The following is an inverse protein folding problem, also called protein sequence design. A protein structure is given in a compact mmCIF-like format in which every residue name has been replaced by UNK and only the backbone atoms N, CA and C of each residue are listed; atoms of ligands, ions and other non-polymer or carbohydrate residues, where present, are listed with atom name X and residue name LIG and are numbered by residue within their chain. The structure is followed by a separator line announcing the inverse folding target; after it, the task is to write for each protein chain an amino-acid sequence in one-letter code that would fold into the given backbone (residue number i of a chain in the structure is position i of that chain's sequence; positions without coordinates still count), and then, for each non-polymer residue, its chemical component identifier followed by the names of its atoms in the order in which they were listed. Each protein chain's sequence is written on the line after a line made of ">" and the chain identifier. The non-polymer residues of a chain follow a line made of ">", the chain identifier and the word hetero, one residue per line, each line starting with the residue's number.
data_IF_939232669210
#
_entry.id   IF_939232669210
#
_cell.length_a   1.000
_cell.length_b   1.000
_cell.length_c   1.000
_cell.angle_alpha   90.00
_cell.angle_beta   90.00
_cell.angle_gamma   90.00
#
_symmetry.space_group_name_H-M   'P 1'
#
loop_
_entity.id
_entity.type
_entity.pdbx_description
1 polymer ?
#
# COMPACT_ATOMS: atom_id res chain seq x y z
N UNK A 1 -30.20 -5.16 -2.25
CA UNK A 1 -31.08 -5.73 -2.99
C UNK A 1 -32.35 -5.59 -3.50
N UNK A 2 -33.06 -5.38 -4.51
CA UNK A 2 -33.59 -6.45 -5.72
C UNK A 2 -33.32 -5.48 -6.53
N UNK A 3 -32.81 -6.52 -7.89
CA UNK A 3 -32.87 -7.10 -9.07
C UNK A 3 -33.91 -7.03 -9.08
N UNK A 4 -34.53 -5.83 -10.58
CA UNK A 4 -35.47 -6.49 -11.51
C UNK A 4 -35.27 -5.48 -12.90
N UNK A 5 -35.71 -6.46 -14.13
CA UNK A 5 -35.12 -6.46 -15.34
C UNK A 5 -36.22 -5.54 -16.04
N UNK A 6 -35.44 -4.56 -17.42
CA UNK A 6 -36.69 -4.51 -18.25
C UNK A 6 -37.53 -5.39 -18.94
N UNK A 7 -38.68 -4.97 -19.60
CA UNK A 7 -38.63 -5.12 -21.15
C UNK A 7 -38.19 -3.86 -22.17
N UNK A 8 -37.00 -4.24 -23.35
CA UNK A 8 -37.47 -4.19 -24.76
C UNK A 8 -38.80 -3.73 -25.16
N UNK A 9 -39.24 -2.96 -26.29
CA UNK A 9 -38.26 -2.40 -27.06
C UNK A 9 -38.64 -1.31 -28.30
N UNK A 10 -38.62 -0.19 -28.78
CA UNK A 10 -38.34 -0.03 -29.89
C UNK A 10 -39.74 0.91 -30.69
N UNK A 11 -39.40 2.57 -30.50
CA UNK A 11 -39.17 3.19 -31.59
C UNK A 11 -39.87 4.61 -31.33
N UNK A 12 -38.91 5.16 -30.37
CA UNK A 12 -39.19 6.51 -30.10
C UNK A 12 -37.65 7.11 -30.06
N UNK A 13 -37.23 7.06 -31.17
CA UNK A 13 -35.51 7.35 -30.93
C UNK A 13 -34.78 8.96 -31.29
N UNK A 14 -35.71 9.67 -31.19
CA UNK A 14 -35.10 11.28 -31.64
C UNK A 14 -35.33 12.50 -31.07
N UNK A 15 -36.27 11.85 -30.21
CA UNK A 15 -36.94 13.32 -29.55
C UNK A 15 -36.67 13.30 -28.38
N UNK A 16 -36.49 12.02 -27.64
CA UNK A 16 -35.96 11.68 -26.26
C UNK A 16 -34.66 12.17 -25.59
N UNK A 17 -33.72 12.33 -27.04
CA UNK A 17 -32.31 12.33 -26.41
C UNK A 17 -32.27 14.20 -26.56
N UNK A 18 -32.97 15.02 -26.73
CA UNK A 18 -33.27 16.86 -26.60
C UNK A 18 -33.31 16.29 -24.55
N UNK A 19 -34.78 15.84 -24.21
CA UNK A 19 -34.67 16.00 -23.43
C UNK A 19 -34.09 16.03 -22.15
N UNK A 20 -33.35 14.67 -22.91
CA UNK A 20 -32.27 13.75 -21.56
C UNK A 20 -31.29 14.68 -21.62
N UNK A 21 -30.32 15.42 -22.78
CA UNK A 21 -29.34 16.50 -22.40
C UNK A 21 -29.96 17.78 -21.81
N UNK A 22 -31.05 18.23 -21.96
CA UNK A 22 -31.56 19.49 -20.91
C UNK A 22 -31.73 18.74 -19.82
N UNK A 23 -32.14 17.48 -19.22
CA UNK A 23 -31.73 16.80 -18.02
C UNK A 23 -30.96 17.23 -17.32
N UNK A 24 -29.91 16.39 -18.20
CA UNK A 24 -27.98 16.72 -17.80
C UNK A 24 -28.07 17.76 -17.50
N UNK A 25 -28.11 18.63 -18.45
CA UNK A 25 -27.20 20.30 -18.39
C UNK A 25 -28.37 20.82 -16.48
N UNK A 26 -29.72 20.40 -16.77
CA UNK A 26 -30.13 20.97 -15.41
C UNK A 26 -29.94 20.46 -14.38
N UNK A 27 -29.13 19.10 -14.96
CA UNK A 27 -29.08 18.50 -13.07
C UNK A 27 -27.24 18.59 -13.11
N UNK A 28 -26.72 18.86 -14.03
CA UNK A 28 -25.38 19.68 -13.94
C UNK A 28 -25.22 20.97 -13.04
N UNK A 29 -26.20 21.69 -13.82
CA UNK A 29 -26.59 23.19 -12.71
C UNK A 29 -26.93 23.03 -11.93
N UNK A 30 -28.06 21.73 -10.98
CA UNK A 30 -28.35 21.98 -9.58
C UNK A 30 -27.56 20.73 -9.00
N UNK A 31 -26.64 20.20 -9.36
CA UNK A 31 -25.29 19.79 -8.19
C UNK A 31 -24.05 20.93 -8.96
N UNK A 32 -24.23 21.65 -9.24
CA UNK A 32 -23.48 23.40 -9.01
C UNK A 32 -24.44 23.82 -8.49
N UNK A 33 -25.40 23.53 -7.64
CA UNK A 33 -25.64 24.13 -6.77
C UNK A 33 -24.87 24.60 -5.70
N UNK A 34 -23.63 25.44 -6.37
CA UNK A 34 -22.17 25.97 -5.45
C UNK A 34 -23.04 26.68 -3.90
N UNK A 35 -23.04 25.46 -3.33
CA UNK A 35 -23.20 26.06 -1.54
C UNK A 35 -21.55 26.99 -1.59
N UNK A 36 -21.97 28.14 -1.98
CA UNK A 36 -21.09 29.06 -1.23
C UNK A 36 -20.47 28.78 -0.18
N UNK A 37 -19.32 29.07 0.49
CA UNK A 37 -18.99 28.67 1.62
C UNK A 37 -18.58 29.71 1.69
N UNK A 38 -19.46 30.19 3.31
CA UNK A 38 -18.86 31.95 3.11
C UNK A 38 -17.47 31.64 3.88
N UNK A 39 -16.87 33.03 3.80
CA UNK A 39 -15.50 33.30 4.14
C UNK A 39 -14.70 32.93 5.05
N UNK A 40 -15.99 32.92 6.12
CA UNK A 40 -15.12 32.15 7.46
C UNK A 40 -15.44 30.56 7.50
N UNK A 41 -16.16 30.28 7.01
CA UNK A 41 -16.60 28.29 6.72
C UNK A 41 -15.06 27.73 5.89
N UNK A 42 -14.64 28.58 5.09
CA UNK A 42 -13.74 28.56 4.24
C UNK A 42 -12.68 28.40 4.99
N UNK A 43 -12.44 29.42 5.43
CA UNK A 43 -10.89 29.73 6.76
C UNK A 43 -11.02 28.13 7.62
N UNK A 44 -12.23 27.76 8.26
CA UNK A 44 -12.44 26.83 9.41
C UNK A 44 -11.86 25.52 8.74
N UNK A 45 -12.57 25.56 7.11
CA UNK A 45 -12.33 24.14 6.41
C UNK A 45 -11.22 24.04 6.42
N UNK A 46 -10.53 25.19 5.50
CA UNK A 46 -9.19 24.76 5.49
C UNK A 46 -8.56 24.64 6.37
N UNK A 47 -8.30 25.40 7.33
CA UNK A 47 -7.50 24.68 9.07
C UNK A 47 -7.56 23.16 9.42
N UNK A 48 -9.11 22.36 8.93
CA UNK A 48 -9.55 21.91 9.62
C UNK A 48 -9.13 20.47 8.14
N UNK A 49 -8.75 20.69 7.17
CA UNK A 49 -8.00 19.96 5.74
C UNK A 49 -6.12 20.23 6.38
N UNK A 50 -6.12 21.20 6.74
CA UNK A 50 -4.32 21.14 7.27
C UNK A 50 -4.08 20.27 8.19
N UNK A 51 -5.37 20.30 9.81
CA UNK A 51 -4.79 19.40 10.65
C UNK A 51 -4.70 17.97 10.07
N UNK A 52 -5.90 17.31 9.33
CA UNK A 52 -6.28 16.27 8.69
C UNK A 52 -4.62 16.05 8.00
N UNK A 53 -4.31 16.78 6.83
CA UNK A 53 -3.06 16.52 6.32
C UNK A 53 -2.03 16.18 6.90
N UNK A 54 -1.86 17.17 8.16
CA UNK A 54 -0.67 17.01 8.72
C UNK A 54 -0.87 15.42 9.70
N UNK A 55 -1.55 14.99 10.10
CA UNK A 55 -1.66 13.56 11.00
C UNK A 55 -1.42 12.67 9.70
N UNK A 56 -2.26 12.74 8.50
CA UNK A 56 -2.06 11.93 7.48
C UNK A 56 -0.51 11.71 6.80
N UNK A 57 0.35 12.89 7.11
CA UNK A 57 1.51 12.83 6.66
C UNK A 57 2.25 12.36 7.67
N UNK A 58 1.96 12.65 8.80
CA UNK A 58 2.69 12.26 10.20
C UNK A 58 2.62 10.23 10.27
N UNK A 59 1.80 9.83 9.54
CA UNK A 59 1.29 8.41 9.81
C UNK A 59 1.80 7.86 8.54
N UNK A 60 1.65 8.06 7.12
CA UNK A 60 2.59 8.06 6.42
C UNK A 60 4.25 7.51 6.47
N UNK A 61 4.15 8.90 6.73
CA UNK A 61 5.87 8.66 6.75
C UNK A 61 6.22 7.93 7.81
N UNK A 62 5.47 7.66 8.79
CA UNK A 62 5.86 6.62 9.99
C UNK A 62 6.27 4.98 9.27
N UNK A 63 5.08 4.62 8.57
CA UNK A 63 5.35 3.63 7.50
C UNK A 63 5.84 2.79 6.26
N UNK A 64 6.22 4.30 5.90
CA UNK A 64 7.16 4.21 5.03
C UNK A 64 8.67 4.28 5.52
N UNK A 65 8.91 4.79 6.75
CA UNK A 65 10.20 4.62 7.15
C UNK A 65 10.28 3.00 8.10
N UNK A 66 9.06 2.76 8.52
CA UNK A 66 9.00 1.11 8.77
C UNK A 66 9.46 0.24 7.46
N UNK A 67 8.88 0.93 6.26
CA UNK A 67 9.51 -0.05 5.36
C UNK A 67 10.72 -0.25 5.44
N UNK A 68 11.18 1.09 4.90
CA UNK A 68 12.70 1.34 4.92
C UNK A 68 13.83 0.32 5.82
N UNK A 69 13.10 0.73 6.99
CA UNK A 69 13.85 0.16 8.23
C UNK A 69 13.91 -2.10 7.61
N UNK A 70 12.65 -2.31 7.67
CA UNK A 70 12.31 -3.63 7.12
C UNK A 70 13.75 -3.95 6.06
N UNK A 71 13.52 -3.29 4.71
CA UNK A 71 14.23 -3.33 3.68
C UNK A 71 16.78 -3.28 4.33
N UNK A 72 16.66 -1.96 4.84
CA UNK A 72 17.89 -2.29 5.88
C UNK A 72 18.17 -3.01 6.50
N UNK A 73 17.21 -4.03 7.07
CA UNK A 73 17.29 -5.10 8.36
C UNK A 73 17.48 -6.40 7.45
N UNK A 74 17.44 -6.38 6.29
CA UNK A 74 17.88 -7.95 4.84
C UNK A 74 18.89 -8.82 5.66
N UNK A 75 20.01 -8.49 6.29
CA UNK A 75 20.86 -8.95 6.83
C UNK A 75 20.49 -9.96 7.96
N UNK A 76 19.57 -9.80 8.94
CA UNK A 76 18.97 -10.53 10.11
C UNK A 76 18.45 -11.48 9.42
N UNK A 77 17.51 -11.27 8.00
CA UNK A 77 16.32 -12.33 7.91
C UNK A 77 17.69 -13.12 6.86
N UNK A 78 18.53 -12.72 6.53
CA UNK A 78 19.09 -13.91 5.98
C UNK A 78 19.98 -14.59 6.64
N UNK A 79 20.32 -14.20 7.79
CA UNK A 79 21.41 -14.70 8.70
C UNK A 79 20.02 -16.07 9.79
N UNK A 80 19.26 -15.64 10.37
CA UNK A 80 18.10 -15.80 10.85
C UNK A 80 17.50 -17.13 9.83
N UNK A 81 17.20 -17.42 8.61
CA UNK A 81 16.70 -18.38 8.07
C UNK A 81 17.98 -19.44 7.48
N UNK A 82 19.21 -18.94 7.14
CA UNK A 82 20.18 -19.77 7.17
C UNK A 82 21.01 -20.39 8.51
N UNK A 83 20.95 -19.94 9.29
CA UNK A 83 20.83 -20.24 11.03
C UNK A 83 19.82 -21.24 11.45
N UNK A 84 18.70 -21.18 11.19
CA UNK A 84 17.46 -22.13 11.01
C UNK A 84 17.28 -22.93 10.59
N UNK A 85 17.96 -23.18 9.01
CA UNK A 85 17.68 -24.37 8.35
C UNK A 85 18.80 -25.37 8.25
N UNK A 86 20.19 -24.90 8.87
CA UNK A 86 21.05 -25.54 8.87
C UNK A 86 21.11 -25.98 10.24
N UNK A 87 20.62 -25.56 11.50
CA UNK A 87 20.35 -26.22 12.72
C UNK A 87 18.87 -27.40 12.73
N UNK A 88 17.87 -27.07 12.30
CA UNK A 88 16.48 -27.71 11.95
C UNK A 88 17.26 -28.57 11.53
N UNK A 89 17.85 -29.30 10.62
CA UNK A 89 18.66 -30.12 9.58
C UNK A 89 19.23 -30.74 10.68
N UNK A 90 20.38 -30.12 11.39
CA UNK A 90 21.36 -30.42 12.14
C UNK A 90 20.91 -31.62 13.16
N UNK A 91 19.94 -31.40 13.78
CA UNK A 91 18.97 -31.28 14.84
C UNK A 91 18.32 -32.53 15.00
N UNK A 92 17.26 -32.63 13.46
CA UNK A 92 16.45 -33.80 13.14
C UNK A 92 17.96 -34.63 12.48
N UNK A 93 19.02 -34.75 12.12
CA UNK A 93 20.04 -35.63 11.58
C UNK A 93 20.48 -36.36 13.30
N UNK A 94 20.62 -35.08 14.47
CA UNK A 94 20.92 -36.03 15.36
C UNK A 94 19.85 -36.29 16.12
N UNK A 95 18.40 -36.29 16.48
CA UNK A 95 17.88 -37.17 16.80
C UNK A 95 17.38 -38.63 15.95
N UNK A 96 17.46 -38.27 14.91
CA UNK A 96 16.70 -39.40 13.82
C UNK A 96 18.04 -39.93 12.92
N UNK A 97 19.25 -39.70 12.83
CA UNK A 97 20.03 -40.43 12.21
C UNK A 97 20.48 -41.65 12.75
N UNK A 98 20.89 -42.77 11.95
CA UNK A 98 21.84 -43.98 12.09
C UNK A 98 22.90 -44.16 12.29
N UNK A 99 22.90 -44.05 14.42
CA UNK A 99 24.51 -44.30 15.44
C UNK A 99 25.47 -44.69 15.04
N UNK A 100 24.88 -46.03 13.89
CA UNK A 100 26.53 -46.58 13.64
C UNK A 100 26.83 -46.39 12.21
N UNK A 101 26.23 -45.29 11.05
CA UNK A 101 26.91 -44.87 10.39
C UNK A 101 28.21 -43.85 10.88
N UNK A 102 27.69 -42.88 11.81
CA UNK A 102 29.02 -41.87 12.03
C UNK A 102 29.86 -42.25 12.58
N UNK A 103 30.30 -43.16 12.53
CA UNK A 103 32.06 -43.36 13.17
C UNK A 103 33.15 -42.34 12.29
N UNK A 104 32.58 -42.07 10.90
CA UNK A 104 33.40 -41.13 9.79
C UNK A 104 32.68 -39.79 9.91
N UNK A 105 33.34 -39.01 10.15
CA UNK A 105 33.31 -37.79 10.46
C UNK A 105 32.85 -36.96 9.26
N UNK A 106 33.04 -37.23 8.01
CA UNK A 106 32.97 -36.69 6.83
C UNK A 106 31.36 -36.80 6.17
N UNK A 107 30.36 -37.52 6.77
CA UNK A 107 28.85 -37.68 7.03
C UNK A 107 28.15 -37.12 7.35
N UNK A 108 28.50 -36.27 8.60
CA UNK A 108 28.30 -35.56 9.14
C UNK A 108 28.49 -33.86 8.09
N UNK A 109 29.14 -33.16 7.36
CA UNK A 109 29.18 -32.34 6.61
C UNK A 109 28.18 -32.63 5.40
N UNK A 110 27.94 -33.84 4.48
CA UNK A 110 27.00 -33.95 3.75
C UNK A 110 25.40 -33.12 3.34
N UNK A 111 24.32 -32.99 4.68
CA UNK A 111 23.15 -32.17 5.15
C UNK A 111 23.87 -30.88 4.84
N UNK A 112 25.05 -30.09 4.91
CA UNK A 112 25.14 -28.77 5.28
C UNK A 112 25.13 -28.02 3.66
N UNK A 113 25.36 -28.58 2.82
CA UNK A 113 25.06 -27.28 1.62
C UNK A 113 23.97 -27.70 1.06
N UNK A 114 22.76 -28.63 1.05
CA UNK A 114 21.23 -28.36 0.49
C UNK A 114 20.90 -27.92 1.94
N UNK A 115 20.92 -27.74 3.01
CA UNK A 115 20.46 -26.90 4.20
C UNK A 115 20.52 -25.41 4.15
N UNK A 116 21.73 -25.25 3.92
CA UNK A 116 22.28 -23.98 3.75
C UNK A 116 21.42 -23.53 2.50
N UNK A 117 21.49 -24.14 1.31
CA UNK A 117 20.90 -23.19 0.03
C UNK A 117 19.39 -23.48 0.30
N UNK A 118 18.91 -24.05 1.13
CA UNK A 118 17.01 -24.26 1.49
C UNK A 118 17.17 -23.11 2.48
N UNK A 119 17.95 -22.26 2.82
CA UNK A 119 18.02 -21.23 4.43
C UNK A 119 17.83 -20.26 2.96
N UNK A 120 18.78 -20.04 2.01
CA UNK A 120 18.99 -19.07 1.41
C UNK A 120 17.60 -18.68 0.29
N UNK A 121 17.07 -19.64 0.36
CA UNK A 121 15.65 -20.27 -0.86
C UNK A 121 14.35 -19.51 0.01
N UNK A 122 14.63 -19.86 1.53
CA UNK A 122 14.16 -19.29 2.97
C UNK A 122 13.98 -18.01 2.70
N UNK A 123 15.25 -17.31 2.92
CA UNK A 123 15.24 -16.03 2.97
C UNK A 123 14.64 -15.54 1.83
N UNK A 124 15.29 -15.62 0.61
CA UNK A 124 14.51 -14.82 -0.76
C UNK A 124 12.86 -14.91 -0.72
N UNK A 125 12.18 -15.78 0.11
CA UNK A 125 11.00 -15.90 0.19
C UNK A 125 10.34 -14.80 1.16
N UNK A 126 10.75 -14.87 2.46
CA UNK A 126 10.15 -14.43 3.47
C UNK A 126 10.75 -13.11 3.48
N UNK A 127 11.78 -12.29 2.36
CA UNK A 127 12.49 -11.23 2.54
C UNK A 127 11.43 -10.27 1.73
N UNK A 128 11.09 -10.70 0.72
CA UNK A 128 10.33 -10.50 -0.46
C UNK A 128 8.70 -10.62 -0.45
N UNK A 129 8.15 -11.67 0.54
CA UNK A 129 6.96 -11.63 0.48
C UNK A 129 6.25 -10.86 1.32
N UNK A 130 7.20 -10.89 2.79
CA UNK A 130 7.60 -9.15 3.97
C UNK A 130 7.32 -7.58 3.27
N UNK A 131 8.15 -7.32 2.37
CA UNK A 131 8.17 -6.65 1.87
C UNK A 131 7.11 -5.94 0.77
N UNK A 132 6.89 -7.03 -0.10
CA UNK A 132 5.21 -7.29 -0.80
C UNK A 132 4.24 -6.48 0.04
N UNK A 133 3.70 -7.39 1.03
CA UNK A 133 2.66 -7.05 2.09
C UNK A 133 3.14 -5.62 2.64
N UNK A 134 3.77 -5.44 2.99
CA UNK A 134 3.90 -3.84 3.84
C UNK A 134 3.81 -2.99 2.60
N UNK A 135 4.42 -2.85 1.31
CA UNK A 135 4.25 -2.23 0.52
C UNK A 135 2.91 -1.92 -0.07
N UNK A 136 2.44 -3.17 -0.22
CA UNK A 136 0.76 -3.05 -0.35
C UNK A 136 -0.30 -2.42 0.19
N UNK A 137 -0.12 -2.76 1.81
CA UNK A 137 -0.74 -1.96 2.65
C UNK A 137 -0.66 -0.37 3.11
N UNK A 138 0.36 -0.22 2.42
CA UNK A 138 0.88 1.11 2.35
C UNK A 138 0.37 2.01 0.97
N UNK A 139 0.31 1.36 -0.02
CA UNK A 139 -0.71 1.63 -1.28
C UNK A 139 -1.92 1.55 -1.08
N UNK A 140 -3.09 0.74 -0.46
CA UNK A 140 -3.97 0.60 -0.31
C UNK A 140 -4.41 2.28 0.49
N UNK A 141 -3.76 1.62 1.89
CA UNK A 141 -4.19 2.82 2.76
C UNK A 141 -3.96 4.07 2.16
N UNK A 142 -3.20 4.73 1.63
CA UNK A 142 -2.87 5.98 0.39
C UNK A 142 -4.11 6.13 -0.63
N UNK A 143 -4.58 5.00 -1.13
CA UNK A 143 -5.38 5.13 -1.91
C UNK A 143 -6.90 5.43 -1.26
N UNK A 144 -6.92 5.01 -0.05
CA UNK A 144 -8.20 5.35 1.06
C UNK A 144 -8.21 7.04 0.98
N UNK A 145 -6.89 7.16 1.16
CA UNK A 145 -7.05 8.66 1.70
C UNK A 145 -6.76 9.32 0.55
N UNK A 146 -6.51 8.85 -0.98
CA UNK A 146 -6.84 9.72 -2.12
C UNK A 146 -8.43 10.02 -2.41
N UNK A 147 -9.06 9.17 -1.81
CA UNK A 147 -10.27 8.94 -2.32
C UNK A 147 -11.34 9.33 -1.41
N UNK A 148 -11.13 9.93 0.14
CA UNK A 148 -11.84 10.67 1.38
C UNK A 148 -11.28 11.78 0.58
N UNK A 149 -10.14 12.26 0.38
CA UNK A 149 -9.75 13.72 0.00
C UNK A 149 -10.78 14.33 -1.09
N UNK A 150 -10.84 13.38 -2.18
CA UNK A 150 -11.61 14.07 -3.18
C UNK A 150 -13.12 13.56 -3.40
N UNK A 151 -13.23 13.24 -1.81
CA UNK A 151 -14.82 13.24 -1.99
C UNK A 151 -15.26 14.67 -0.96
N UNK A 152 -14.14 14.73 0.05
CA UNK A 152 -14.50 16.03 0.96
C UNK A 152 -14.17 17.41 0.04
N UNK A 153 -14.54 17.50 -1.54
CA UNK A 153 -14.51 18.35 -2.65
C UNK A 153 -13.32 19.28 -2.32
N UNK A 154 -11.98 18.62 -1.76
CA UNK A 154 -10.43 19.22 -1.44
C UNK A 154 -9.94 20.34 -2.24
N UNK A 155 -10.54 19.85 -3.67
CA UNK A 155 -10.21 20.41 -4.92
C UNK A 155 -10.42 22.26 -4.72
N UNK A 156 -11.18 22.22 -3.72
CA UNK A 156 -11.76 23.89 -3.77
C UNK A 156 -11.01 24.90 -2.44
N UNK A 157 -10.18 24.01 -1.94
CA UNK A 157 -8.53 24.10 -1.34
C UNK A 157 -7.61 24.13 -1.25
N UNK A 158 -6.45 24.96 -1.49
CA UNK A 158 -4.95 24.85 -1.69
C UNK A 158 -4.12 23.76 -0.87
N UNK A 159 -4.52 23.82 -0.23
CA UNK A 159 -4.04 22.48 1.15
C UNK A 159 -4.36 21.04 0.47
N UNK A 160 -5.42 21.20 0.07
CA UNK A 160 -6.08 19.66 -0.57
C UNK A 160 -5.46 19.49 -1.55
N UNK A 161 -5.20 20.22 -2.52
CA UNK A 161 -4.77 20.03 -3.79
C UNK A 161 -3.26 19.64 -3.82
N UNK A 162 -2.33 20.44 -3.03
CA UNK A 162 -1.29 20.41 -2.14
C UNK A 162 -1.50 18.59 -1.41
N UNK A 163 -1.98 18.20 -1.28
CA UNK A 163 -1.79 17.06 -0.52
C UNK A 163 -1.82 15.83 -0.91
N UNK A 164 -3.41 16.28 -1.90
CA UNK A 164 -3.23 15.50 -3.33
C UNK A 164 -2.33 14.87 -3.99
N UNK A 165 -1.45 16.17 -4.91
CA UNK A 165 -0.37 16.08 -5.41
C UNK A 165 0.79 15.59 -4.29
N UNK A 166 0.65 15.39 -3.03
CA UNK A 166 2.38 14.98 -2.18
C UNK A 166 1.33 13.26 -2.21
N UNK A 167 0.75 12.98 -1.72
CA UNK A 167 0.01 11.60 -1.87
C UNK A 167 0.40 10.71 -3.04
N UNK A 168 0.21 11.36 -4.24
CA UNK A 168 0.45 11.07 -6.19
C UNK A 168 1.57 10.80 -5.79
N UNK A 169 2.53 11.76 -5.72
CA UNK A 169 3.92 11.76 -5.62
C UNK A 169 4.83 10.24 -4.65
N UNK A 170 4.05 10.17 -3.00
CA UNK A 170 4.98 9.05 -2.49
C UNK A 170 4.33 7.98 -3.30
N UNK A 171 3.03 7.96 -3.47
CA UNK A 171 2.31 6.67 -4.03
C UNK A 171 3.33 6.04 -5.20
N UNK A 172 3.56 7.33 -6.22
CA UNK A 172 4.68 6.58 -7.98
C UNK A 172 5.94 6.23 -6.85
N UNK A 173 6.89 6.90 -6.06
CA UNK A 173 7.79 6.61 -5.44
C UNK A 173 7.80 5.18 -4.86
N UNK A 174 6.99 5.05 -3.87
CA UNK A 174 6.29 3.54 -3.35
C UNK A 174 6.54 2.47 -5.04
N UNK A 175 5.69 2.62 -5.65
CA UNK A 175 5.75 1.66 -6.84
C UNK A 175 7.19 1.49 -7.61
N UNK A 176 7.59 2.67 -7.39
CA UNK A 176 9.07 2.54 -8.50
C UNK A 176 10.00 1.56 -7.08
N UNK A 177 9.47 1.40 -5.53
CA UNK A 177 10.38 0.72 -5.09
C UNK A 177 12.16 1.85 -4.59
N UNK A 178 11.67 2.95 -4.39
CA UNK A 178 12.54 3.71 -4.21
C UNK A 178 12.58 4.29 -2.87
N UNK A 179 12.55 3.69 -1.82
CA UNK A 179 12.20 4.11 -0.50
C UNK A 179 13.06 4.85 0.41
N UNK A 180 14.32 4.38 -0.27
CA UNK A 180 15.81 4.95 0.27
C UNK A 180 16.08 6.05 -0.14
N UNK A 181 15.54 6.66 -0.92
CA UNK A 181 15.63 7.93 -1.32
C UNK A 181 15.02 9.46 -0.93
N UNK A 182 13.76 8.92 0.00
CA UNK A 182 12.78 9.86 0.84
C UNK A 182 14.05 10.22 1.97
N UNK A 183 13.73 11.38 2.04
CA UNK A 183 13.52 12.06 3.57
C UNK A 183 12.65 12.47 4.25
N UNK A 184 12.88 11.39 5.19
CA UNK A 184 11.60 11.52 6.43
C UNK A 184 11.16 12.76 6.82
N UNK A 185 12.35 14.06 7.26
CA UNK A 185 11.92 15.01 7.88
C UNK A 185 11.05 16.05 7.03
N UNK A 186 11.21 15.92 5.73
CA UNK A 186 10.82 16.19 4.47
C UNK A 186 9.17 15.74 4.31
N UNK A 187 9.32 14.57 4.39
CA UNK A 187 7.87 13.77 4.51
C UNK A 187 6.87 14.10 5.67
N UNK A 188 7.38 14.57 6.75
CA UNK A 188 6.50 14.81 7.86
C UNK A 188 6.21 16.14 7.76
N UNK A 189 6.96 17.08 7.23
CA UNK A 189 6.64 18.65 6.84
C UNK A 189 5.20 18.56 6.07
#
# INVERSE_FOLDING_TARGET
>A
MFICACPLLTEVSLTESAIEITLHVLCFFRCYSFQVMTTDERQLFSKYVEEISRTQRHHVANRVEELARHQSSAWYYFIGCVAFTTSSVMMAFKLWGPRHIFKNSMYYARPLPPAISMGVVLYGILYTCRGMLMRNRICTMMEDYEYELKRISAHHCEEGVNQLAWLQFITEQLKQGAEHRFDFKKLRS
#
